data_IF_446102524875
#
_entry.id   IF_446102524875
#
_cell.length_a   1.000
_cell.length_b   1.000
_cell.length_c   1.000
_cell.angle_alpha   90.00
_cell.angle_beta   90.00
_cell.angle_gamma   90.00
#
_symmetry.space_group_name_H-M   'P 1'
#
loop_
_entity.id
_entity.type
_entity.pdbx_description
1 polymer ?
#
# COMPACT_ATOMS: atom_id res chain seq x y z
N UNK A 1 25.63 29.03 -30.62
CA UNK A 1 25.68 29.09 -32.61
C UNK A 1 25.49 27.61 -33.15
N UNK A 2 24.02 26.85 -33.11
CA UNK A 2 23.72 26.84 -34.20
C UNK A 2 24.65 26.29 -35.49
N UNK A 3 24.75 25.25 -36.17
CA UNK A 3 23.66 24.33 -36.78
C UNK A 3 23.57 22.89 -36.93
N UNK A 4 23.21 21.90 -36.22
CA UNK A 4 21.84 21.66 -37.84
C UNK A 4 21.96 21.20 -39.43
N UNK A 5 21.70 20.26 -40.16
CA UNK A 5 21.24 20.28 -40.94
C UNK A 5 22.50 19.21 -41.87
N UNK A 6 22.46 18.16 -42.66
CA UNK A 6 21.52 17.28 -43.30
C UNK A 6 22.23 16.10 -43.86
N UNK A 7 21.05 14.53 -43.54
CA UNK A 7 20.31 15.04 -45.05
C UNK A 7 19.92 12.81 -45.01
N UNK A 8 18.43 13.01 -45.05
CA UNK A 8 18.05 11.83 -45.85
C UNK A 8 17.99 11.69 -46.99
N UNK A 9 17.87 10.53 -47.57
CA UNK A 9 16.78 9.75 -48.37
C UNK A 9 16.49 8.24 -48.45
N UNK A 10 15.50 7.97 -47.27
CA UNK A 10 14.34 7.74 -48.22
C UNK A 10 14.58 6.01 -48.87
N UNK A 11 13.86 4.82 -49.30
CA UNK A 11 13.50 4.30 -49.76
C UNK A 11 12.09 3.40 -49.18
N UNK A 12 11.14 3.86 -49.61
CA UNK A 12 9.49 3.68 -49.24
C UNK A 12 9.97 1.83 -50.13
N UNK A 13 9.15 1.20 -48.83
CA UNK A 13 8.87 -0.52 -48.92
C UNK A 13 7.77 -0.02 -48.53
N UNK A 14 6.39 -0.07 -48.84
CA UNK A 14 4.83 -0.40 -48.49
C UNK A 14 4.69 -1.88 -48.40
N UNK A 15 3.81 -2.29 -47.18
CA UNK A 15 3.28 -3.52 -46.85
C UNK A 15 4.24 -4.59 -46.04
N UNK A 16 4.19 -4.16 -44.47
CA UNK A 16 2.61 -5.37 -44.16
C UNK A 16 2.59 -4.67 -42.45
N UNK A 17 1.76 -4.93 -42.23
CA UNK A 17 1.33 -5.03 -40.93
C UNK A 17 1.59 -6.71 -40.49
N UNK A 18 2.43 -6.58 -39.63
CA UNK A 18 3.74 -7.79 -39.48
C UNK A 18 3.15 -7.57 -37.44
N UNK A 19 2.42 -8.35 -37.16
CA UNK A 19 3.00 -8.77 -35.90
C UNK A 19 4.21 -9.13 -35.67
N UNK A 20 4.69 -8.78 -34.79
CA UNK A 20 6.12 -9.35 -33.93
C UNK A 20 6.50 -10.71 -33.18
N UNK A 21 6.07 -11.50 -33.69
CA UNK A 21 6.79 -12.81 -33.11
C UNK A 21 8.12 -12.79 -32.91
N UNK A 22 8.75 -11.50 -32.45
CA UNK A 22 10.19 -11.66 -32.10
C UNK A 22 9.97 -12.55 -30.73
N UNK A 23 11.19 -13.52 -30.74
CA UNK A 23 11.90 -14.09 -29.96
C UNK A 23 12.53 -13.19 -28.95
N UNK A 24 11.74 -13.23 -27.97
CA UNK A 24 12.34 -12.15 -26.93
C UNK A 24 13.54 -12.64 -25.90
N UNK A 25 14.28 -12.27 -26.52
CA UNK A 25 15.80 -12.71 -25.31
C UNK A 25 15.40 -12.22 -24.10
N UNK A 26 15.63 -13.04 -23.45
CA UNK A 26 15.63 -12.85 -21.55
C UNK A 26 17.38 -12.36 -20.78
N UNK A 27 17.14 -11.15 -21.03
CA UNK A 27 19.06 -10.46 -21.26
C UNK A 27 18.99 -9.88 -19.52
N UNK A 28 18.14 -9.52 -18.93
CA UNK A 28 18.10 -8.62 -17.64
C UNK A 28 17.48 -9.65 -16.76
N UNK A 29 17.62 -9.19 -15.67
CA UNK A 29 16.68 -9.83 -14.14
C UNK A 29 14.85 -9.39 -14.50
N UNK A 30 14.93 -8.12 -14.68
CA UNK A 30 13.81 -7.58 -15.48
C UNK A 30 13.14 -8.49 -16.25
N UNK A 31 13.44 -8.65 -17.42
CA UNK A 31 12.59 -9.80 -18.69
C UNK A 31 12.72 -11.31 -17.98
N UNK A 32 13.68 -11.71 -17.33
CA UNK A 32 13.43 -13.25 -16.79
C UNK A 32 12.33 -13.16 -15.74
N UNK A 33 12.61 -12.01 -14.85
CA UNK A 33 10.84 -11.87 -14.06
C UNK A 33 9.57 -11.23 -14.47
N UNK A 34 9.54 -10.61 -15.88
CA UNK A 34 8.37 -10.59 -16.23
C UNK A 34 8.12 -11.53 -17.43
N UNK A 35 8.76 -12.17 -17.52
CA UNK A 35 8.28 -14.03 -18.11
C UNK A 35 7.96 -14.22 -17.61
N UNK A 36 8.56 -14.74 -16.50
CA UNK A 36 8.28 -15.51 -15.44
C UNK A 36 6.66 -15.37 -15.08
N UNK A 37 6.19 -14.05 -14.49
CA UNK A 37 5.03 -13.52 -14.53
C UNK A 37 4.18 -14.01 -15.34
N UNK A 38 4.36 -13.88 -17.28
CA UNK A 38 3.53 -14.41 -18.20
C UNK A 38 3.25 -16.01 -18.16
N UNK A 39 4.37 -16.65 -17.70
CA UNK A 39 3.95 -18.07 -17.54
C UNK A 39 3.08 -18.17 -16.07
N UNK A 40 3.35 -17.41 -15.09
CA UNK A 40 2.47 -17.94 -13.83
C UNK A 40 0.86 -17.65 -14.08
N UNK A 41 0.47 -16.47 -14.80
CA UNK A 41 -0.41 -16.23 -15.17
C UNK A 41 -1.26 -16.98 -15.59
N UNK A 42 -0.43 -17.63 -17.08
CA UNK A 42 -0.86 -18.32 -17.78
C UNK A 42 -1.56 -19.78 -17.02
N UNK A 43 -0.43 -20.23 -16.46
CA UNK A 43 -0.36 -21.87 -15.62
C UNK A 43 -1.55 -21.46 -14.51
N UNK A 44 -1.92 -20.24 -14.07
CA UNK A 44 -3.04 -20.52 -12.86
C UNK A 44 -4.52 -20.14 -13.60
N UNK A 45 -4.29 -19.80 -14.40
CA UNK A 45 -5.91 -19.79 -16.00
C UNK A 45 -6.20 -21.00 -16.35
N UNK A 46 -5.07 -21.44 -16.83
CA UNK A 46 -5.33 -23.14 -17.32
C UNK A 46 -5.63 -24.12 -16.31
N UNK A 47 -4.99 -23.98 -14.77
CA UNK A 47 -5.51 -24.90 -14.22
C UNK A 47 -6.96 -24.78 -14.10
N UNK A 48 -7.90 -23.61 -14.35
CA UNK A 48 -9.28 -23.27 -14.00
C UNK A 48 -9.88 -23.70 -15.43
N UNK A 49 -9.29 -24.15 -16.29
CA UNK A 49 -9.92 -24.07 -17.43
C UNK A 49 -9.91 -23.14 -18.19
N UNK A 50 -9.37 -21.87 -18.30
CA UNK A 50 -9.57 -20.80 -19.17
C UNK A 50 -8.70 -20.48 -20.21
N UNK A 51 -8.36 -20.74 -21.26
CA UNK A 51 -7.31 -20.86 -22.36
C UNK A 51 -7.60 -19.40 -22.61
N UNK A 52 -6.77 -18.21 -22.12
CA UNK A 52 -6.44 -17.12 -22.35
C UNK A 52 -6.09 -17.01 -24.44
N UNK A 53 -6.53 -15.75 -24.43
CA UNK A 53 -6.10 -15.00 -25.62
C UNK A 53 -4.50 -14.39 -25.53
N UNK A 54 -3.07 -14.67 -25.75
CA UNK A 54 -1.74 -13.73 -25.25
C UNK A 54 -1.80 -12.42 -25.33
N UNK A 55 -2.69 -12.21 -26.87
CA UNK A 55 -2.00 -10.82 -27.93
C UNK A 55 -3.31 -10.31 -27.36
N UNK A 56 -4.50 -10.33 -26.72
CA UNK A 56 -5.44 -9.26 -26.12
C UNK A 56 -5.12 -9.71 -24.97
N UNK A 57 -4.56 -10.48 -23.90
CA UNK A 57 -3.51 -9.83 -22.76
C UNK A 57 -2.86 -8.52 -22.72
N UNK A 58 -1.63 -8.46 -24.27
CA UNK A 58 -1.23 -7.80 -24.14
C UNK A 58 -1.54 -6.30 -25.20
N UNK A 59 -2.79 -6.96 -25.84
CA UNK A 59 -3.15 -5.60 -25.79
C UNK A 59 -4.31 -4.49 -25.09
N UNK A 60 -4.66 -5.52 -23.82
CA UNK A 60 -5.76 -4.63 -23.26
C UNK A 60 -4.30 -4.12 -22.05
N UNK A 61 -3.31 -4.28 -21.67
CA UNK A 61 -1.92 -3.70 -21.01
C UNK A 61 -1.75 -2.86 -21.79
N UNK A 62 -1.56 -2.41 -23.10
CA UNK A 62 -0.76 -1.50 -23.68
C UNK A 62 -1.92 -0.29 -23.86
N UNK A 63 -3.44 -0.51 -24.21
CA UNK A 63 -4.21 0.32 -23.88
C UNK A 63 -4.67 1.27 -22.73
N UNK A 64 -4.30 0.38 -21.81
CA UNK A 64 -4.83 0.93 -20.43
C UNK A 64 -3.42 2.08 -20.09
N UNK A 65 -2.52 1.44 -20.42
CA UNK A 65 -1.14 2.51 -20.34
C UNK A 65 -0.86 3.95 -21.35
N UNK A 66 -2.00 3.72 -22.25
CA UNK A 66 -2.22 4.94 -23.03
C UNK A 66 -3.26 5.22 -23.06
N UNK A 67 -4.12 4.95 -22.04
CA UNK A 67 -5.24 5.63 -21.90
C UNK A 67 -6.54 5.38 -22.84
N UNK A 68 -6.06 4.33 -23.49
CA UNK A 68 -7.10 3.83 -24.73
C UNK A 68 -7.88 2.74 -24.65
N UNK A 69 -8.51 2.20 -25.34
CA UNK A 69 -9.69 1.55 -25.76
C UNK A 69 -10.65 0.77 -24.21
N UNK A 70 -11.28 -0.03 -23.97
CA UNK A 70 -12.43 -0.82 -23.26
C UNK A 70 -12.28 0.35 -22.26
N UNK A 71 -13.44 1.37 -21.69
CA UNK A 71 -13.37 2.09 -20.94
C UNK A 71 -13.47 1.15 -18.87
N UNK A 72 -12.87 1.78 -18.35
CA UNK A 72 -12.87 0.89 -17.20
C UNK A 72 -13.74 0.20 -16.57
N UNK A 73 -15.16 1.11 -16.38
CA UNK A 73 -16.41 0.26 -16.12
C UNK A 73 -16.62 -0.76 -16.96
N UNK A 74 -16.41 -0.68 -18.15
CA UNK A 74 -16.83 -1.97 -19.20
C UNK A 74 -15.88 -3.66 -19.36
N UNK A 75 -14.71 -3.01 -18.88
CA UNK A 75 -13.69 -4.14 -18.57
C UNK A 75 -14.19 -4.48 -16.90
N UNK A 76 -13.89 -3.49 -16.60
CA UNK A 76 -14.44 -4.13 -14.78
C UNK A 76 -15.84 -4.70 -14.66
N UNK A 77 -16.60 -4.28 -15.52
CA UNK A 77 -17.95 -4.84 -15.68
C UNK A 77 -18.35 -6.47 -16.01
N UNK A 78 -17.42 -6.38 -16.95
CA UNK A 78 -17.24 -7.70 -17.68
C UNK A 78 -16.55 -8.77 -16.52
N UNK A 79 -15.42 -8.48 -16.10
CA UNK A 79 -14.68 -9.27 -15.01
C UNK A 79 -16.00 -9.57 -14.13
N UNK A 80 -16.80 -8.62 -13.46
CA UNK A 80 -17.82 -9.09 -12.33
C UNK A 80 -18.54 -10.58 -13.00
N UNK A 81 -19.13 -10.01 -14.25
CA UNK A 81 -20.15 -10.70 -15.04
C UNK A 81 -19.65 -12.22 -14.95
N UNK A 82 -18.51 -12.45 -15.26
CA UNK A 82 -17.12 -13.50 -15.83
C UNK A 82 -17.09 -14.25 -13.85
N UNK A 83 -16.22 -13.59 -12.81
CA UNK A 83 -16.56 -13.98 -11.63
C UNK A 83 -18.22 -14.48 -11.34
N UNK A 84 -18.93 -14.11 -11.11
CA UNK A 84 -20.37 -14.26 -11.39
C UNK A 84 -20.56 -15.38 -11.61
N UNK A 85 -20.24 -15.77 -12.68
CA UNK A 85 -20.63 -17.12 -13.58
C UNK A 85 -19.64 -18.39 -13.07
N UNK A 86 -18.27 -17.83 -12.84
CA UNK A 86 -17.51 -18.41 -12.19
C UNK A 86 -18.27 -19.18 -11.31
N UNK A 87 -18.34 -18.22 -9.88
CA UNK A 87 -18.84 -18.50 -8.62
C UNK A 87 -20.00 -18.83 -8.34
N UNK A 88 -21.31 -19.00 -9.39
CA UNK A 88 -22.21 -19.98 -9.70
C UNK A 88 -21.92 -21.49 -10.14
N UNK A 89 -21.40 -21.52 -10.63
CA UNK A 89 -20.58 -23.01 -10.87
C UNK A 89 -20.35 -23.99 -10.30
N UNK A 90 -20.34 -23.56 -8.62
CA UNK A 90 -19.51 -24.35 -7.76
C UNK A 90 -19.92 -25.65 -7.49
N UNK A 91 -18.49 -26.32 -7.42
CA UNK A 91 -18.57 -27.73 -7.35
C UNK A 91 -18.36 -28.23 -8.68
N UNK A 92 -18.52 -27.77 -10.01
CA UNK A 92 -18.68 -28.90 -11.10
C UNK A 92 -17.36 -28.54 -11.52
N UNK A 93 -16.03 -29.24 -12.14
CA UNK A 93 -15.16 -29.49 -12.93
C UNK A 93 -14.87 -28.49 -14.27
N UNK A 94 -14.63 -27.15 -14.14
CA UNK A 94 -14.19 -26.76 -15.57
C UNK A 94 -13.75 -28.15 -16.21
N UNK A 95 -13.61 -28.49 -17.30
CA UNK A 95 -13.75 -29.05 -18.34
C UNK A 95 -13.61 -28.35 -19.54
N UNK A 96 -12.73 -28.57 -20.18
CA UNK A 96 -11.64 -27.95 -21.09
C UNK A 96 -12.38 -27.49 -22.55
N UNK A 97 -13.81 -28.46 -22.52
CA UNK A 97 -14.84 -28.34 -23.91
C UNK A 97 -16.01 -27.49 -23.51
N UNK A 98 -15.98 -27.18 -22.05
CA UNK A 98 -16.83 -26.23 -21.74
C UNK A 98 -16.81 -24.76 -22.36
N UNK A 99 -17.58 -24.66 -23.03
CA UNK A 99 -17.82 -23.22 -23.53
C UNK A 99 -17.71 -22.16 -22.53
N UNK A 100 -16.83 -21.37 -21.73
CA UNK A 100 -16.91 -19.87 -21.02
C UNK A 100 -17.25 -19.05 -22.13
N UNK A 101 -18.76 -18.57 -21.75
CA UNK A 101 -19.58 -18.20 -22.64
C UNK A 101 -19.32 -16.51 -23.01
N UNK A 102 -18.52 -15.76 -22.07
CA UNK A 102 -17.80 -14.77 -22.42
C UNK A 102 -17.03 -14.28 -23.62
N UNK A 103 -17.05 -13.52 -24.66
CA UNK A 103 -15.70 -13.72 -25.12
C UNK A 103 -14.65 -13.69 -25.08
N UNK A 104 -13.51 -14.78 -25.57
CA UNK A 104 -12.58 -14.65 -24.67
C UNK A 104 -11.78 -13.93 -24.76
N UNK A 105 -11.79 -13.19 -26.22
CA UNK A 105 -10.66 -11.69 -26.99
C UNK A 105 -10.88 -10.55 -25.31
N UNK A 106 -12.42 -10.72 -25.07
CA UNK A 106 -12.71 -9.44 -24.42
C UNK A 106 -12.44 -9.71 -23.17
N UNK A 107 -12.26 -11.03 -22.28
CA UNK A 107 -11.59 -11.93 -21.10
C UNK A 107 -10.41 -11.49 -21.22
N UNK A 108 -9.74 -12.06 -22.13
CA UNK A 108 -8.54 -11.75 -22.41
C UNK A 108 -7.64 -10.01 -22.46
N UNK A 109 -8.63 -9.56 -22.81
CA UNK A 109 -8.04 -8.01 -22.59
C UNK A 109 -8.30 -7.76 -21.54
N UNK A 110 -9.61 -7.93 -20.89
CA UNK A 110 -9.91 -6.73 -19.23
C UNK A 110 -8.88 -7.72 -18.72
N UNK A 111 -8.54 -8.58 -18.26
CA UNK A 111 -7.62 -9.53 -17.40
C UNK A 111 -5.83 -8.78 -17.82
N UNK A 112 -5.60 -8.20 -18.97
CA UNK A 112 -4.31 -7.56 -19.31
C UNK A 112 -4.62 -5.77 -18.66
N UNK A 113 -5.91 -5.14 -18.96
CA UNK A 113 -6.10 -4.23 -18.27
C UNK A 113 -5.97 -3.87 -17.21
N UNK A 114 -6.44 -4.93 -16.19
CA UNK A 114 -6.80 -4.67 -15.10
C UNK A 114 -5.01 -5.12 -14.11
N UNK A 115 -4.81 -6.06 -14.92
CA UNK A 115 -3.16 -5.94 -14.68
C UNK A 115 -1.99 -4.91 -14.71
N UNK A 116 -2.49 -4.51 -15.85
CA UNK A 116 -1.65 -3.05 -16.04
C UNK A 116 -1.89 -2.58 -15.05
N UNK A 117 -3.42 -2.19 -14.68
CA UNK A 117 -3.51 -1.24 -13.52
C UNK A 117 -2.92 -1.40 -12.19
N UNK A 118 -2.89 -2.91 -11.86
CA UNK A 118 -2.05 -3.27 -10.93
C UNK A 118 -0.75 -2.88 -10.37
N UNK A 119 -0.20 -3.35 -11.59
CA UNK A 119 1.62 -3.12 -11.70
C UNK A 119 1.46 -1.11 -11.70
N UNK A 120 0.63 -0.58 -12.47
CA UNK A 120 0.55 0.69 -12.43
C UNK A 120 0.26 1.41 -10.76
N UNK A 121 -0.30 0.60 -10.01
CA UNK A 121 -0.74 1.04 -8.87
C UNK A 121 0.00 0.43 -7.49
N UNK A 122 0.67 -0.42 -8.05
CA UNK A 122 2.01 -1.02 -7.35
C UNK A 122 3.37 -0.77 -7.11
N UNK A 123 3.27 0.53 -8.13
CA UNK A 123 5.23 0.94 -8.58
C UNK A 123 5.89 -0.29 -9.31
N UNK A 124 5.53 -1.44 -9.94
CA UNK A 124 6.32 -2.19 -10.12
C UNK A 124 6.34 -1.88 -11.70
N UNK A 125 7.94 -2.06 -11.62
CA UNK A 125 8.48 -2.12 -13.23
C UNK A 125 7.76 -3.70 -13.93
N UNK A 126 7.27 -3.56 -15.49
CA UNK A 126 7.25 -4.76 -16.02
C UNK A 126 8.46 -4.36 -17.20
N UNK A 127 8.98 -5.83 -18.18
CA UNK A 127 9.13 -5.68 -19.27
C UNK A 127 7.75 -6.34 -19.59
N UNK A 128 6.80 -5.69 -20.73
CA UNK A 128 5.66 -6.30 -21.18
C UNK A 128 5.95 -7.17 -22.64
N UNK A 129 7.21 -7.31 -23.35
CA UNK A 129 7.38 -8.09 -23.99
C UNK A 129 7.90 -9.36 -23.32
N UNK A 130 9.11 -9.29 -22.55
CA UNK A 130 9.08 -10.29 -21.88
C UNK A 130 7.67 -11.06 -21.26
N UNK A 131 6.98 -10.44 -20.51
CA UNK A 131 5.49 -10.94 -19.90
C UNK A 131 4.95 -11.80 -21.09
N UNK A 132 4.34 -10.95 -22.33
CA UNK A 132 3.59 -11.35 -23.22
C UNK A 132 4.40 -13.01 -24.14
N UNK A 133 5.62 -12.81 -23.99
CA UNK A 133 6.67 -14.36 -24.08
C UNK A 133 6.04 -15.35 -23.43
N UNK A 134 6.47 -14.67 -22.37
CA UNK A 134 5.70 -15.60 -21.03
C UNK A 134 4.35 -16.63 -21.20
N UNK A 135 3.61 -15.77 -21.29
CA UNK A 135 2.33 -16.33 -21.93
C UNK A 135 2.10 -16.98 -22.65
N UNK A 136 2.94 -16.40 -23.96
CA UNK A 136 2.84 -17.14 -25.42
C UNK A 136 3.28 -18.98 -25.11
N UNK A 137 4.29 -18.83 -24.49
CA UNK A 137 5.46 -19.86 -24.33
C UNK A 137 4.60 -21.44 -23.90
N UNK A 138 3.41 -20.75 -22.50
CA UNK A 138 2.74 -21.52 -22.37
C UNK A 138 1.84 -21.89 -23.43
N UNK A 139 1.58 -22.13 -24.07
CA UNK A 139 0.43 -22.19 -25.15
C UNK A 139 1.44 -23.10 -26.37
N UNK A 140 2.95 -23.30 -26.29
CA UNK A 140 3.17 -23.74 -27.19
C UNK A 140 4.03 -25.16 -26.53
N UNK A 141 4.38 -25.77 -27.77
CA UNK A 141 4.80 -26.93 -27.42
C UNK A 141 5.99 -27.40 -26.80
N UNK A 142 6.91 -26.47 -26.98
CA UNK A 142 8.39 -26.24 -26.12
C UNK A 142 8.20 -25.83 -24.89
N UNK A 143 7.06 -25.33 -24.75
CA UNK A 143 6.95 -24.99 -23.32
C UNK A 143 7.46 -23.66 -22.39
N UNK A 144 7.69 -23.67 -21.01
CA UNK A 144 8.41 -22.34 -20.93
C UNK A 144 10.12 -22.43 -20.93
N UNK A 145 10.65 -21.37 -21.68
CA UNK A 145 11.70 -21.19 -21.46
C UNK A 145 12.57 -21.38 -20.44
N UNK A 146 12.12 -20.60 -19.05
CA UNK A 146 12.18 -20.87 -17.68
C UNK A 146 11.80 -22.00 -16.95
N UNK A 147 12.33 -23.11 -16.61
CA UNK A 147 11.63 -24.27 -15.65
C UNK A 147 11.17 -24.07 -14.48
N UNK A 148 10.43 -24.50 -13.82
CA UNK A 148 9.51 -24.14 -12.64
C UNK A 148 10.28 -23.32 -11.44
N UNK A 149 11.62 -24.34 -11.30
CA UNK A 149 12.73 -24.51 -10.71
C UNK A 149 13.18 -22.81 -10.72
N UNK A 150 13.59 -22.33 -12.14
CA UNK A 150 13.92 -20.67 -12.18
C UNK A 150 12.79 -19.94 -11.85
N UNK A 151 12.06 -20.16 -12.31
CA UNK A 151 10.52 -18.94 -12.39
C UNK A 151 10.26 -18.62 -10.95
N UNK A 152 10.05 -19.98 -10.09
CA UNK A 152 10.10 -20.17 -8.52
C UNK A 152 11.54 -18.92 -7.69
N UNK A 153 12.35 -19.04 -8.35
CA UNK A 153 13.91 -18.14 -8.09
C UNK A 153 13.52 -16.55 -8.29
N UNK A 154 13.29 -16.35 -9.90
CA UNK A 154 13.16 -15.33 -10.07
C UNK A 154 11.89 -14.82 -9.39
N UNK A 155 11.11 -15.03 -9.18
CA UNK A 155 9.60 -14.33 -8.13
C UNK A 155 10.22 -14.33 -6.63
N UNK A 156 11.56 -15.33 -6.19
CA UNK A 156 11.95 -14.91 -4.71
C UNK A 156 12.80 -13.57 -4.76
N UNK A 157 13.82 -13.59 -5.85
CA UNK A 157 14.30 -12.35 -6.17
C UNK A 157 13.68 -11.44 -6.60
N UNK A 158 12.47 -11.06 -7.10
CA UNK A 158 11.79 -9.92 -7.22
C UNK A 158 10.77 -9.80 -5.83
N UNK A 159 10.25 -10.55 -5.07
CA UNK A 159 10.14 -10.53 -4.01
C UNK A 159 10.63 -10.18 -3.22
N UNK A 160 11.69 -10.31 -2.81
CA UNK A 160 13.26 -9.41 -1.81
C UNK A 160 13.08 -8.39 -2.47
N UNK A 161 13.94 -7.65 -3.64
CA UNK A 161 13.97 -6.74 -4.11
C UNK A 161 13.02 -5.76 -4.12
N UNK A 162 11.47 -5.97 -4.08
CA UNK A 162 10.66 -5.67 -3.42
C UNK A 162 10.33 -4.82 -1.89
N UNK A 163 11.08 -6.23 -1.10
CA UNK A 163 11.17 -5.71 0.16
C UNK A 163 12.21 -4.93 0.34
N UNK A 164 13.02 -5.00 -0.23
CA UNK A 164 14.40 -3.75 -0.04
C UNK A 164 14.10 -2.75 -0.33
N UNK A 165 13.33 -2.25 -1.52
CA UNK A 165 12.44 -1.31 -2.12
C UNK A 165 11.63 -0.48 -0.98
N UNK A 166 10.46 -1.22 -0.74
CA UNK A 166 9.56 -0.71 0.53
C UNK A 166 10.47 -0.56 1.77
N UNK A 167 11.30 -1.26 2.41
CA UNK A 167 11.94 -0.67 3.41
C UNK A 167 12.92 0.47 3.23
N UNK A 168 13.87 0.74 1.92
CA UNK A 168 14.55 1.80 1.63
C UNK A 168 13.55 2.93 1.84
N UNK A 169 12.42 2.77 0.57
CA UNK A 169 11.94 3.92 1.00
C UNK A 169 11.19 4.14 2.37
N UNK A 170 10.82 3.59 2.81
CA UNK A 170 10.25 4.05 4.63
C UNK A 170 11.37 4.38 5.04
N UNK A 171 12.57 3.81 5.17
CA UNK A 171 14.07 4.69 6.04
C UNK A 171 14.51 6.24 5.63
N UNK A 172 13.69 6.10 3.93
CA UNK A 172 14.17 7.49 3.55
C UNK A 172 12.93 8.62 3.77
N UNK A 173 11.85 8.38 3.56
CA UNK A 173 10.66 8.69 4.33
C UNK A 173 10.22 9.16 5.85
N UNK A 174 11.47 7.98 6.54
CA UNK A 174 11.39 8.46 8.00
C UNK A 174 12.33 9.11 8.19
N UNK A 175 13.66 9.41 7.14
CA UNK A 175 14.32 10.75 7.56
C UNK A 175 14.14 12.03 7.25
N UNK A 176 13.30 11.97 6.58
CA UNK A 176 12.35 13.12 6.23
C UNK A 176 11.71 13.61 6.95
N UNK A 177 10.79 12.79 7.79
CA UNK A 177 9.95 12.75 8.86
C UNK A 177 11.02 13.18 10.24
N UNK A 178 12.06 12.54 10.52
CA UNK A 178 12.12 12.78 11.73
C UNK A 178 13.21 14.52 11.91
N UNK A 179 13.59 14.69 10.80
CA UNK A 179 13.80 16.08 10.20
C UNK A 179 12.82 16.84 10.09
N UNK A 180 11.27 16.66 9.62
CA UNK A 180 10.71 17.89 9.47
C UNK A 180 10.14 18.01 11.38
N UNK A 181 9.88 16.55 12.04
CA UNK A 181 9.75 16.50 13.01
C UNK A 181 10.15 17.51 14.23
N UNK A 182 11.90 17.34 14.06
CA UNK A 182 12.48 17.68 14.98
C UNK A 182 12.69 19.21 14.52
N UNK A 183 12.63 19.95 13.55
CA UNK A 183 12.20 20.80 12.83
C UNK A 183 11.18 22.14 13.76
N UNK A 184 9.61 21.05 12.80
CA UNK A 184 8.53 21.79 13.90
C UNK A 184 8.56 21.50 15.34
N UNK A 185 9.42 20.77 16.18
CA UNK A 185 9.42 20.37 17.59
C UNK A 185 9.98 22.22 18.23
N UNK A 186 11.30 22.36 17.58
CA UNK A 186 12.36 23.07 17.87
C UNK A 186 11.05 24.50 17.63
N UNK A 187 10.61 24.65 16.46
CA UNK A 187 9.90 26.05 16.33
C UNK A 187 8.50 25.94 17.62
N UNK A 188 7.98 25.01 17.48
CA UNK A 188 6.93 24.85 18.07
C UNK A 188 7.31 25.01 19.76
N UNK A 189 8.28 24.37 20.72
CA UNK A 189 9.26 25.32 22.01
C UNK A 189 9.14 26.55 22.26
N UNK A 190 8.65 27.33 21.12
CA UNK A 190 9.58 29.05 21.25
C UNK A 190 7.98 29.66 20.85
N UNK A 191 6.91 28.81 20.70
CA UNK A 191 5.50 29.66 20.96
C UNK A 191 4.84 29.60 22.18
N UNK A 192 4.04 30.92 22.17
CA UNK A 192 3.51 30.97 23.76
C UNK A 192 2.52 29.91 24.23
N UNK A 193 2.58 29.52 25.33
CA UNK A 193 1.95 28.76 25.91
C UNK A 193 2.22 26.86 25.67
N UNK A 194 3.54 26.74 25.04
CA UNK A 194 3.99 25.48 24.85
C UNK A 194 5.00 25.73 26.11
N UNK A 195 4.81 24.47 26.45
CA UNK A 195 6.11 23.53 27.47
C UNK A 195 6.51 22.46 26.87
N UNK A 196 7.57 22.71 27.08
CA UNK A 196 8.30 21.16 26.93
C UNK A 196 8.86 20.09 28.56
N UNK A 197 8.52 19.13 28.49
CA UNK A 197 9.15 18.08 29.57
C UNK A 197 10.51 17.64 28.72
N UNK A 198 10.83 16.74 30.45
CA UNK A 198 12.29 16.18 29.74
C UNK A 198 12.55 15.20 28.73
N UNK A 199 11.03 14.51 28.98
CA UNK A 199 11.11 13.13 27.63
C UNK A 199 11.13 13.96 26.51
N UNK A 200 10.84 15.48 26.42
CA UNK A 200 10.48 15.83 24.50
C UNK A 200 9.59 15.75 24.25
N UNK A 201 8.60 15.59 25.03
CA UNK A 201 7.02 15.95 24.75
C UNK A 201 6.33 17.50 25.00
N UNK A 202 5.94 18.20 23.97
CA UNK A 202 5.50 19.23 24.26
C UNK A 202 4.17 19.49 24.59
N UNK A 203 3.74 20.32 25.04
CA UNK A 203 1.83 20.52 25.21
C UNK A 203 1.56 22.41 24.67
N UNK A 204 0.27 22.07 25.00
CA UNK A 204 -0.72 23.34 25.24
C UNK A 204 -1.84 23.40 25.82
N UNK A 205 -1.98 24.04 27.26
CA UNK A 205 -2.91 24.00 27.73
C UNK A 205 -4.53 24.66 27.00
N UNK A 206 -5.23 24.20 26.19
CA UNK A 206 -6.46 25.00 25.51
C UNK A 206 -7.16 25.58 26.80
N UNK A 207 -7.62 24.35 27.65
CA UNK A 207 -8.73 24.59 28.79
C UNK A 207 -8.39 24.18 29.95
N UNK A 208 -8.06 24.61 31.07
CA UNK A 208 -7.35 24.41 32.23
C UNK A 208 -8.77 23.53 33.31
N UNK A 209 -8.28 22.20 33.81
CA UNK A 209 -9.18 21.45 34.62
C UNK A 209 -8.92 21.65 35.99
N UNK A 210 -9.43 20.94 36.89
CA UNK A 210 -9.49 21.00 38.16
C UNK A 210 -9.39 19.99 38.76
N UNK A 211 -8.74 19.79 39.66
CA UNK A 211 -8.70 18.62 40.73
C UNK A 211 -7.43 17.88 40.51
N UNK A 212 -7.14 16.49 41.09
CA UNK A 212 -6.43 15.65 40.64
C UNK A 212 -6.46 15.27 39.37
N UNK A 213 -4.76 14.84 38.88
CA UNK A 213 -4.49 14.13 37.59
C UNK A 213 -4.77 12.71 37.79
N UNK A 214 -4.96 11.99 36.81
CA UNK A 214 -4.91 10.56 36.78
C UNK A 214 -3.38 10.20 37.13
N UNK A 215 -3.14 8.85 37.36
CA UNK A 215 -2.19 7.92 37.78
C UNK A 215 -1.51 7.48 36.77
N UNK A 216 0.21 7.07 36.23
CA UNK A 216 -0.01 5.84 35.14
C UNK A 216 -0.88 4.89 34.70
N UNK A 217 -1.18 4.28 36.09
CA UNK A 217 -2.32 2.65 36.23
C UNK A 217 -3.80 3.04 35.70
N UNK A 218 -4.43 4.35 35.87
CA UNK A 218 -5.81 4.49 35.39
C UNK A 218 -6.39 4.40 34.18
N UNK A 219 -7.53 4.30 34.28
CA UNK A 219 -7.99 4.32 33.40
C UNK A 219 -9.02 5.68 33.18
N UNK A 220 -8.78 5.92 31.71
CA UNK A 220 -9.09 7.69 31.18
C UNK A 220 -10.46 7.46 30.26
N UNK A 221 -11.16 8.32 30.17
CA UNK A 221 -12.32 8.28 29.53
C UNK A 221 -11.92 10.21 29.28
N UNK A 222 -11.76 10.09 27.49
CA UNK A 222 -11.02 10.72 26.53
C UNK A 222 -12.14 11.77 25.32
N UNK A 223 -12.12 12.25 24.97
CA UNK A 223 -12.47 12.75 23.65
C UNK A 223 -10.99 13.64 22.77
N UNK A 224 -11.03 12.77 21.81
CA UNK A 224 -9.45 13.05 21.24
C UNK A 224 -9.30 13.16 19.28
N UNK A 225 -8.51 13.84 18.62
CA UNK A 225 -8.51 14.10 17.48
C UNK A 225 -6.85 13.49 17.24
N UNK A 226 -6.27 13.20 16.79
CA UNK A 226 -4.77 12.57 16.00
C UNK A 226 -4.28 13.46 15.30
N UNK A 227 -3.41 14.15 14.17
CA UNK A 227 -3.15 14.49 13.51
C UNK A 227 -1.64 14.47 12.81
N UNK A 228 -1.25 14.41 11.74
CA UNK A 228 -0.09 14.22 11.52
C UNK A 228 -0.12 15.85 11.38
N UNK A 229 1.92 16.21 10.75
CA UNK A 229 2.18 17.49 10.84
C UNK A 229 1.40 18.34 9.44
N UNK A 230 1.48 17.42 8.65
CA UNK A 230 0.68 18.35 7.72
C UNK A 230 -1.22 18.01 7.23
N UNK A 231 -1.47 18.04 8.55
CA UNK A 231 -2.95 18.06 8.98
C UNK A 231 -3.69 16.59 8.93
N UNK A 232 -2.88 15.82 8.13
CA UNK A 232 -3.85 14.34 7.63
C UNK A 232 -4.57 14.06 9.16
N UNK A 233 -5.38 13.94 9.61
CA UNK A 233 -6.57 12.84 10.41
C UNK A 233 -6.40 11.40 10.50
N UNK A 234 -5.50 10.68 10.96
CA UNK A 234 -5.36 9.29 11.66
C UNK A 234 -6.11 8.75 12.41
N UNK A 235 -6.84 9.30 13.40
CA UNK A 235 -8.03 9.02 14.19
C UNK A 235 -8.09 10.06 15.38
N UNK A 236 -10.43 9.85 15.03
CA UNK A 236 -10.67 10.86 15.78
C UNK A 236 -12.03 10.10 16.72
N UNK A 237 -11.84 10.54 17.62
CA UNK A 237 -12.84 9.91 18.61
C UNK A 237 -14.39 10.95 18.29
N UNK A 238 -14.52 12.12 18.00
CA UNK A 238 -15.28 13.17 17.67
C UNK A 238 -16.36 12.76 16.00
N UNK A 239 -15.46 11.87 15.63
CA UNK A 239 -15.53 11.60 14.01
C UNK A 239 -16.61 10.32 14.40
N UNK A 240 -15.70 9.71 15.71
CA UNK A 240 -16.79 8.21 15.79
C UNK A 240 -18.11 8.72 16.75
N UNK A 241 -18.18 10.03 17.28
CA UNK A 241 -19.21 10.28 17.92
C UNK A 241 -19.51 9.99 19.81
N UNK A 242 -18.44 9.66 19.88
CA UNK A 242 -18.52 9.06 21.45
C UNK A 242 -17.24 9.05 21.71
N UNK A 243 -16.84 9.23 23.42
CA UNK A 243 -15.41 9.14 24.02
C UNK A 243 -14.92 7.80 24.38
N UNK A 244 -13.66 7.80 23.88
CA UNK A 244 -13.18 6.33 24.65
C UNK A 244 -12.63 6.26 25.59
N UNK A 245 -12.71 4.90 25.89
CA UNK A 245 -12.48 4.61 27.77
C UNK A 245 -10.72 3.56 27.26
N UNK A 246 -9.60 4.05 28.13
CA UNK A 246 -8.12 3.26 28.13
C UNK A 246 -7.32 3.40 29.17
N UNK A 247 -6.81 2.12 29.66
CA UNK A 247 -5.76 1.97 30.77
C UNK A 247 -4.60 3.11 30.14
N UNK A 248 -4.28 4.07 30.80
CA UNK A 248 -3.18 4.83 30.58
C UNK A 248 -1.98 4.23 30.27
N UNK A 249 -1.38 3.42 30.96
CA UNK A 249 -0.18 2.00 30.65
C UNK A 249 -0.42 1.13 29.07
N UNK A 250 -1.73 1.44 28.54
CA UNK A 250 -1.46 0.77 26.98
C UNK A 250 -1.54 1.57 25.75
N UNK A 251 -1.22 3.08 25.96
CA UNK A 251 -1.27 3.75 24.86
C UNK A 251 0.33 4.44 25.29
N UNK A 252 0.41 4.83 23.67
CA UNK A 252 2.13 5.14 23.18
C UNK A 252 2.53 6.23 24.61
N UNK A 253 4.29 6.12 24.90
CA UNK A 253 4.38 7.02 25.84
C UNK A 253 4.24 8.47 26.03
N UNK A 254 3.52 9.05 25.17
CA UNK A 254 3.96 10.42 25.17
C UNK A 254 2.19 10.85 25.49
N UNK A 255 1.54 9.74 25.63
CA UNK A 255 0.17 10.15 25.86
C UNK A 255 0.03 9.68 27.36
N UNK A 256 0.93 8.53 27.69
CA UNK A 256 0.74 7.94 29.03
C UNK A 256 1.28 9.23 30.04
N UNK A 257 2.38 10.09 29.53
CA UNK A 257 2.96 11.24 29.98
C UNK A 257 2.08 12.25 29.64
N UNK A 258 1.59 12.51 28.87
CA UNK A 258 0.48 13.64 28.50
C UNK A 258 -0.72 14.20 29.55
N UNK A 259 -1.32 12.43 29.39
CA UNK A 259 -2.29 12.62 29.93
C UNK A 259 -2.38 13.21 31.78
N UNK A 260 -1.15 12.16 32.19
CA UNK A 260 -0.78 12.45 33.82
C UNK A 260 -0.55 14.54 34.08
N UNK A 261 -0.10 15.10 32.87
CA UNK A 261 0.02 16.08 33.28
C UNK A 261 -1.82 16.91 33.40
N UNK A 262 -2.60 16.57 32.59
CA UNK A 262 -3.74 16.90 33.01
C UNK A 262 -4.74 16.72 34.07
N UNK A 263 -5.76 17.74 34.41
CA UNK A 263 -6.77 17.37 34.97
C UNK A 263 -8.16 17.25 34.58
N UNK A 264 -9.10 16.74 35.26
CA UNK A 264 -10.59 16.06 34.87
C UNK A 264 -11.44 17.49 34.53
N UNK A 265 -11.63 17.37 33.16
CA UNK A 265 -12.25 18.42 32.41
C UNK A 265 -10.88 19.06 31.71
N UNK A 266 -10.03 19.19 31.62
CA UNK A 266 -8.78 19.77 31.01
C UNK A 266 -8.91 19.25 29.43
N UNK A 267 -8.58 20.41 28.54
CA UNK A 267 -8.68 20.15 27.04
C UNK A 267 -7.45 20.71 26.99
N UNK A 268 -6.02 19.56 26.54
CA UNK A 268 -4.74 19.89 25.80
C UNK A 268 -4.37 19.89 24.79
N UNK A 269 -3.45 20.01 24.16
CA UNK A 269 -2.53 20.01 22.63
C UNK A 269 -1.98 19.39 23.04
N UNK A 270 -1.22 18.01 22.58
CA UNK A 270 -0.35 17.44 22.97
C UNK A 270 0.68 17.32 21.57
N UNK A 271 2.33 17.39 21.02
CA UNK A 271 3.04 17.35 20.30
C UNK A 271 3.93 16.52 20.68
N UNK A 272 3.95 15.43 19.75
CA UNK A 272 4.65 13.86 20.83
C UNK A 272 5.62 13.29 19.93
N UNK A 273 6.64 14.08 19.77
CA UNK A 273 7.98 13.06 19.20
C UNK A 273 7.94 11.85 18.95
N UNK A 274 8.34 10.92 17.48
CA UNK A 274 8.18 10.04 17.47
C UNK A 274 8.37 8.90 17.91
N UNK A 275 9.95 9.07 19.15
CA UNK A 275 10.25 8.08 19.91
C UNK A 275 9.64 8.03 21.31
N UNK A 276 8.29 9.15 21.42
CA UNK A 276 7.07 8.95 22.50
C UNK A 276 5.85 8.19 21.85
N UNK A 277 5.91 7.82 20.11
CA UNK A 277 5.01 7.66 19.63
C UNK A 277 5.00 6.11 18.92
N UNK A 278 5.48 6.25 17.29
CA UNK A 278 5.54 4.80 17.06
C UNK A 278 6.97 4.52 16.44
N UNK A 279 7.83 5.52 16.42
CA UNK A 279 9.33 5.40 16.16
C UNK A 279 9.26 5.10 14.74
N UNK A 280 10.57 4.20 14.46
CA UNK A 280 10.92 3.98 13.28
C UNK A 280 10.50 2.95 12.67
N UNK A 281 9.23 2.56 12.68
CA UNK A 281 8.57 1.50 12.34
C UNK A 281 6.93 2.25 12.09
N UNK A 282 6.63 3.39 12.99
CA UNK A 282 5.18 3.62 12.66
C UNK A 282 4.20 3.16 12.62
N UNK A 283 2.75 3.48 12.01
CA UNK A 283 1.58 2.30 12.21
C UNK A 283 1.18 2.28 11.09
N UNK A 284 1.48 1.48 10.42
CA UNK A 284 0.85 1.61 8.67
C UNK A 284 -0.74 1.46 9.08
N UNK A 285 -1.15 1.51 8.19
CA UNK A 285 -1.22 2.45 6.53
C UNK A 285 -0.84 3.69 7.32
N UNK A 286 -1.21 4.54 8.02
CA UNK A 286 -1.73 5.65 8.59
C UNK A 286 -1.23 6.33 9.28
N UNK A 287 0.14 5.66 9.68
CA UNK A 287 1.03 6.86 10.35
C UNK A 287 2.35 6.11 9.83
N UNK A 288 3.28 6.95 8.59
CA UNK A 288 4.68 6.71 8.72
C UNK A 288 5.62 6.45 9.87
N UNK A 289 7.12 6.07 9.19
CA UNK A 289 7.92 6.10 9.93
C UNK A 289 8.40 6.97 10.66
N UNK A 290 8.86 7.52 11.91
CA UNK A 290 9.56 8.88 12.29
C UNK A 290 8.41 10.18 12.76
N UNK A 291 6.97 9.65 12.54
CA UNK A 291 6.11 11.07 12.27
C UNK A 291 6.33 11.22 13.51
N UNK A 292 6.26 12.84 13.77
CA UNK A 292 5.74 13.65 15.20
C UNK A 292 4.11 13.67 15.15
N UNK A 293 3.55 13.71 16.22
CA UNK A 293 2.23 13.60 16.05
C UNK A 293 1.74 14.81 17.28
N UNK A 294 0.54 14.86 16.17
CA UNK A 294 0.00 16.54 17.05
C UNK A 294 -1.80 15.42 18.01
N UNK A 295 -1.64 15.85 19.19
CA UNK A 295 -3.38 15.38 19.67
C UNK A 295 -4.00 16.88 19.87
N UNK A 296 -5.01 16.73 19.71
CA UNK A 296 -5.96 17.21 20.56
C UNK A 296 -6.35 16.77 21.84
N UNK A 297 -6.94 16.33 23.18
CA UNK A 297 -7.30 15.88 23.84
C UNK A 297 -8.15 16.69 24.91
N UNK A 298 -9.09 15.81 25.11
CA UNK A 298 -9.75 16.55 26.53
C UNK A 298 -10.38 15.56 27.45
N UNK A 299 -9.71 15.21 28.96
CA UNK A 299 -10.19 14.63 29.51
C UNK A 299 -11.45 14.66 30.50
N UNK A 300 -12.30 13.93 29.75
CA UNK A 300 -13.63 13.60 30.57
C UNK A 300 -13.82 13.53 32.00
N UNK A 301 -12.96 12.05 32.37
CA UNK A 301 -13.00 11.55 34.11
C UNK A 301 -12.25 10.52 33.69
N UNK A 302 -11.38 10.15 34.76
CA UNK A 302 -10.94 9.13 35.15
C UNK A 302 -10.97 7.82 36.56
N UNK A 303 -10.65 7.05 36.38
CA UNK A 303 -10.96 5.71 37.50
C UNK A 303 -9.45 4.88 37.78
N UNK A 304 -9.53 4.76 38.71
CA UNK A 304 -8.37 3.40 39.22
C UNK A 304 -8.15 1.85 38.39
N UNK A 305 -7.52 1.92 38.39
CA UNK A 305 -7.21 0.40 37.23
C UNK A 305 -7.89 -0.54 38.64
N UNK A 306 -8.70 -1.76 37.93
CA UNK A 306 -9.06 -2.97 38.59
C UNK A 306 -7.97 -3.48 39.19
N UNK A 307 -8.16 -4.09 40.44
CA UNK A 307 -6.81 -5.07 41.35
C UNK A 307 -6.80 -5.90 40.50
N UNK A 308 -5.51 -5.69 40.55
CA UNK A 308 -4.78 -7.42 39.97
C UNK A 308 -4.97 -8.56 40.31
N UNK A 309 -6.15 -9.50 39.64
CA UNK A 309 -6.81 -10.85 40.00
C UNK A 309 -5.33 -11.25 41.47
N UNK A 310 -6.20 -11.72 42.02
CA UNK A 310 -5.53 -12.43 42.83
C UNK A 310 -4.26 -13.43 41.95
N UNK A 311 -3.42 -13.49 42.67
CA UNK A 311 -2.46 -14.05 42.50
C UNK A 311 -3.14 -16.00 42.79
N UNK A 312 -2.89 -16.84 41.55
CA UNK A 312 -3.10 -18.09 41.75
C UNK A 312 -2.15 -18.94 42.85
N UNK A 313 -3.32 -19.39 43.80
CA UNK A 313 -2.78 -19.73 45.12
C UNK A 313 -0.99 -19.72 45.37
N UNK A 314 -0.60 -18.98 46.65
CA UNK A 314 0.39 -19.91 47.00
C UNK A 314 -0.26 -20.76 48.20
#
# INVERSE_FOLDING_TARGET
MKKLIYLLPFLLGLAACGGGSGNTELTTPLDSMSYSLGVYLTEQLNTQGIALNPEMIHQGYMDFQEEKGMDKKEYTSFLMEFSKEMGMRQGAPVTADAPLSTNLDTLSYAIGADFSERMKTSGMALNTDAFLQGCKDMFAEEGPKIDLAGRQAQIMVFSKQMQEKQTAKMEAEGGVNLEKGEAFLAENATKEGVMTTESGLQYKVITAGAGPSPAPTDIVTVHYEGRLLDGTVFDSSYERGEPIEFGLNQVIPGWTEGVQLMNAGAKYQLYIPSGLAYGKRGSPPNIGSNETLIFDVELLSFKPAPPPPPAPGQ
#
